data_IF_404684054288
#
_entry.id   IF_404684054288
#
_cell.length_a   1.000
_cell.length_b   1.000
_cell.length_c   1.000
_cell.angle_alpha   90.00
_cell.angle_beta   90.00
_cell.angle_gamma   90.00
#
_symmetry.space_group_name_H-M   'P 1'
#
loop_
_entity.id
_entity.type
_entity.pdbx_description
1 polymer ?
#
# COMPACT_ATOMS: atom_id res chain seq x y z
N UNK A 1 -1.66 -13.89 -13.39
CA UNK A 1 -2.98 -13.01 -13.55
C UNK A 1 -2.75 -11.85 -12.34
N UNK A 2 -3.11 -10.69 -12.19
CA UNK A 2 -2.87 -9.71 -11.05
C UNK A 2 -4.03 -10.20 -10.35
N UNK A 3 -3.20 -10.13 -8.95
CA UNK A 3 -4.32 -10.73 -8.12
C UNK A 3 -5.03 -8.76 -7.33
N UNK A 4 -6.52 -8.94 -7.35
CA UNK A 4 -7.13 -8.02 -6.87
C UNK A 4 -7.48 -8.21 -5.87
N UNK A 5 -7.25 -6.77 -4.46
CA UNK A 5 -8.17 -7.15 -3.52
C UNK A 5 -8.96 -5.62 -3.10
N UNK A 6 -9.46 -5.72 -2.57
CA UNK A 6 -10.59 -4.07 -1.62
C UNK A 6 -10.30 -4.62 -0.33
N UNK A 7 -9.76 -3.26 -0.26
CA UNK A 7 -9.43 -3.17 1.50
C UNK A 7 -10.65 -1.91 1.85
N UNK A 8 -11.36 -2.64 2.82
CA UNK A 8 -12.34 -1.49 3.20
C UNK A 8 -11.35 -0.11 4.22
N UNK A 9 -12.55 0.76 4.30
CA UNK A 9 -11.99 2.03 4.53
C UNK A 9 -11.11 1.66 5.79
N UNK A 10 -10.54 2.13 6.70
CA UNK A 10 -10.13 1.90 8.35
C UNK A 10 -9.43 -0.02 8.59
N UNK A 11 -9.42 -0.72 7.28
CA UNK A 11 -9.15 -2.08 7.27
C UNK A 11 -7.31 -1.86 6.74
N UNK A 12 -6.93 -3.16 7.39
CA UNK A 12 -5.97 -3.11 6.38
C UNK A 12 -5.61 -4.95 5.67
N UNK A 13 -4.81 -5.20 5.11
CA UNK A 13 -4.40 -6.37 4.22
C UNK A 13 -3.27 -6.72 4.43
N UNK A 14 -2.53 -7.87 4.65
CA UNK A 14 -1.18 -8.08 4.44
C UNK A 14 -1.30 -8.46 2.70
N UNK A 15 0.00 -8.00 2.03
CA UNK A 15 0.06 -8.10 0.53
C UNK A 15 1.50 -9.02 0.69
N UNK A 16 1.78 -9.81 0.20
CA UNK A 16 3.14 -10.38 -0.51
C UNK A 16 2.99 -10.30 -1.60
N UNK A 17 3.80 -9.27 -2.73
CA UNK A 17 4.06 -8.99 -4.19
C UNK A 17 4.84 -9.80 -4.87
N UNK A 18 5.28 -11.36 -4.31
CA UNK A 18 6.11 -12.18 -5.12
C UNK A 18 6.52 -12.01 -6.14
N UNK A 19 6.31 -12.18 -7.26
CA UNK A 19 6.73 -11.44 -8.80
C UNK A 19 6.27 -10.75 -9.21
N UNK A 20 5.28 -9.39 -8.42
CA UNK A 20 4.95 -8.86 -9.33
C UNK A 20 6.16 -7.59 -9.27
N UNK A 21 5.69 -6.31 -9.90
CA UNK A 21 6.47 -5.46 -10.06
C UNK A 21 6.13 -4.33 -9.09
N UNK A 22 5.21 -4.35 -8.83
CA UNK A 22 4.58 -3.45 -7.64
C UNK A 22 2.97 -3.23 -7.66
N UNK A 23 2.20 -2.54 -6.73
CA UNK A 23 1.04 -2.62 -6.67
C UNK A 23 0.37 -1.38 -7.49
N UNK A 24 -0.74 -1.33 -7.92
CA UNK A 24 -1.62 -0.16 -8.42
C UNK A 24 -2.83 -0.52 -7.17
N UNK A 25 -2.58 1.15 -6.25
CA UNK A 25 -4.00 1.42 -5.45
C UNK A 25 -4.61 2.70 -6.00
N UNK A 26 -6.44 2.30 -6.03
CA UNK A 26 -7.04 3.18 -6.88
C UNK A 26 -8.15 3.46 -5.35
N UNK A 27 -8.67 4.36 -5.67
CA UNK A 27 -9.54 5.14 -4.33
C UNK A 27 -10.57 5.44 -5.51
N UNK A 28 -11.72 4.71 -6.10
CA UNK A 28 -12.95 4.92 -7.40
C UNK A 28 -13.53 5.76 -6.55
N UNK A 29 -13.98 5.82 -5.39
CA UNK A 29 -15.40 6.79 -5.11
C UNK A 29 -15.16 8.38 -4.15
N UNK A 30 -13.94 7.71 -3.53
CA UNK A 30 -13.51 9.19 -2.39
C UNK A 30 -11.96 8.81 -2.32
N UNK A 31 -11.65 10.18 -1.76
CA UNK A 31 -10.16 10.48 -1.48
C UNK A 31 -10.05 9.30 -0.60
N UNK A 32 -8.81 8.81 -0.75
CA UNK A 32 -8.24 7.64 0.41
C UNK A 32 -6.84 8.37 0.90
N UNK A 33 -6.59 8.52 1.87
CA UNK A 33 -4.83 9.01 2.77
C UNK A 33 -4.39 7.10 3.25
N UNK A 34 -3.35 6.67 2.01
CA UNK A 34 -2.74 5.18 2.17
C UNK A 34 -2.17 5.07 3.03
N UNK A 35 -1.74 3.97 3.66
CA UNK A 35 -0.53 3.79 4.48
C UNK A 35 0.22 2.54 3.84
N UNK A 36 0.95 2.09 3.67
CA UNK A 36 1.88 1.21 3.41
C UNK A 36 2.96 0.57 3.75
N UNK A 37 3.08 -0.27 5.04
CA UNK A 37 3.75 -0.80 6.01
C UNK A 37 4.45 -1.93 5.85
N UNK A 38 5.53 -2.41 6.37
CA UNK A 38 5.81 -3.69 6.87
C UNK A 38 6.18 -3.79 7.79
N UNK A 39 5.85 -5.28 8.73
CA UNK A 39 6.16 -5.56 9.98
C UNK A 39 7.93 -5.83 10.01
N UNK A 40 8.62 -5.07 10.94
CA UNK A 40 10.24 -4.82 10.96
C UNK A 40 10.19 -6.90 11.48
N UNK A 41 11.33 -7.46 10.90
CA UNK A 41 11.94 -8.92 11.21
C UNK A 41 12.16 -9.03 12.69
N UNK A 42 12.90 -7.95 13.20
CA UNK A 42 13.85 -7.53 14.29
C UNK A 42 12.66 -7.42 15.34
N UNK A 43 12.38 -8.68 15.87
CA UNK A 43 11.80 -8.44 17.53
C UNK A 43 10.77 -8.09 18.00
N UNK A 44 10.24 -6.90 17.22
CA UNK A 44 9.47 -5.84 18.39
C UNK A 44 7.95 -5.70 17.67
N UNK A 45 7.40 -7.25 16.44
CA UNK A 45 6.31 -6.69 16.12
C UNK A 45 5.99 -5.43 15.46
N UNK A 46 6.49 -4.15 15.64
CA UNK A 46 6.35 -2.79 15.28
C UNK A 46 5.93 -2.83 13.37
N UNK A 47 5.19 -1.77 13.10
CA UNK A 47 5.09 -1.91 11.93
C UNK A 47 5.71 -0.72 11.46
N UNK A 48 6.80 -0.57 10.26
CA UNK A 48 7.33 0.79 9.80
C UNK A 48 6.79 1.22 8.32
N UNK A 49 7.22 2.33 8.17
CA UNK A 49 6.89 2.72 6.68
C UNK A 49 7.89 1.88 5.67
N UNK A 50 6.74 1.23 5.20
CA UNK A 50 7.65 0.14 3.92
C UNK A 50 8.00 1.02 2.58
N UNK A 51 7.87 2.30 2.70
CA UNK A 51 7.87 3.17 1.19
C UNK A 51 9.47 4.04 1.80
N UNK A 52 10.52 3.62 0.77
CA UNK A 52 11.83 4.03 0.83
C UNK A 52 12.05 5.26 0.88
N UNK A 53 12.68 6.26 1.26
CA UNK A 53 12.89 7.43 1.43
C UNK A 53 13.09 8.25 -0.41
N UNK A 54 13.74 6.91 -0.84
CA UNK A 54 14.82 7.33 -2.24
C UNK A 54 13.41 7.13 -3.17
N UNK A 55 11.81 7.03 -2.53
CA UNK A 55 10.88 6.92 -3.78
C UNK A 55 10.31 8.30 -3.75
N UNK A 56 10.87 8.97 -3.12
CA UNK A 56 10.23 10.65 -3.00
C UNK A 56 8.95 11.30 -3.01
N UNK A 57 7.96 9.72 -2.34
CA UNK A 57 7.24 10.32 -1.15
C UNK A 57 6.34 10.05 -0.14
N UNK A 58 5.86 10.68 0.87
CA UNK A 58 5.53 10.21 2.29
C UNK A 58 4.67 8.57 1.95
N UNK A 59 4.57 7.71 3.42
CA UNK A 59 4.02 7.15 3.92
C UNK A 59 3.12 7.73 5.18
N UNK A 60 1.64 8.13 5.43
CA UNK A 60 0.98 7.70 4.25
C UNK A 60 1.21 8.81 2.90
N UNK A 61 0.28 8.20 1.86
CA UNK A 61 0.12 9.08 0.69
C UNK A 61 -1.33 9.20 0.42
N UNK A 62 -1.67 10.64 -0.18
CA UNK A 62 -3.13 10.49 -0.87
C UNK A 62 -3.13 10.20 -2.04
N UNK A 63 -4.20 9.02 -2.32
CA UNK A 63 -5.07 9.29 -3.92
C UNK A 63 -6.42 9.62 -3.31
N UNK A 64 -6.37 10.45 -5.11
CA UNK A 64 -7.77 11.37 -4.95
C UNK A 64 -9.15 10.57 -5.39
N UNK A 65 -10.19 10.81 -5.16
CA UNK A 65 -11.40 10.10 -5.94
C UNK A 65 -11.34 9.76 -7.32
N UNK A 66 -11.71 8.52 -7.65
CA UNK A 66 -11.26 8.42 -9.10
C UNK A 66 -10.31 8.15 -9.41
N UNK A 67 -8.76 8.33 -8.85
CA UNK A 67 -7.95 8.69 -9.17
C UNK A 67 -6.83 7.14 -8.99
N UNK A 68 -5.36 7.19 -8.93
CA UNK A 68 -4.60 5.94 -9.16
C UNK A 68 -3.08 6.13 -8.40
N UNK A 69 -2.88 5.11 -7.60
CA UNK A 69 -1.04 5.50 -7.22
C UNK A 69 -0.40 4.33 -7.42
N UNK A 70 0.29 4.34 -8.55
CA UNK A 70 1.51 3.05 -8.35
C UNK A 70 2.56 3.19 -7.32
N UNK A 71 2.61 1.95 -6.75
CA UNK A 71 4.03 1.86 -5.59
C UNK A 71 4.77 0.73 -6.54
N UNK A 72 5.98 0.94 -6.59
CA UNK A 72 6.88 -0.14 -7.76
C UNK A 72 7.59 -0.97 -6.20
N UNK A 73 7.60 -1.72 -6.69
CA UNK A 73 8.62 -2.64 -5.84
C UNK A 73 10.02 -2.48 -5.48
N UNK A 74 10.32 -1.34 -6.29
CA UNK A 74 11.65 -0.92 -6.10
C UNK A 74 11.97 0.45 -4.97
N UNK A 75 10.09 0.57 -4.98
CA UNK A 75 10.08 1.88 -3.80
C UNK A 75 9.94 1.18 -2.70
N UNK A 76 9.97 -0.16 -1.90
CA UNK A 76 9.25 -0.92 -1.07
C UNK A 76 11.32 -1.41 0.00
N UNK A 77 10.83 -1.33 1.08
CA UNK A 77 11.32 -2.02 1.48
C UNK A 77 11.68 -3.38 2.18
N UNK A 78 10.45 -4.15 2.07
CA UNK A 78 9.77 -5.23 1.99
C UNK A 78 8.96 -5.56 0.67
N UNK A 79 8.80 -6.71 -0.02
CA UNK A 79 8.19 -7.34 -0.77
C UNK A 79 6.90 -7.50 0.27
N UNK A 80 6.84 -8.14 1.30
CA UNK A 80 5.67 -8.04 2.01
C UNK A 80 5.52 -6.91 2.78
N UNK A 81 4.00 -6.49 2.66
CA UNK A 81 3.61 -5.12 3.03
C UNK A 81 2.26 -5.24 3.37
N UNK A 82 1.94 -4.68 4.43
CA UNK A 82 0.34 -4.30 5.15
C UNK A 82 0.46 -3.51 4.44
N UNK A 83 -1.36 -2.86 3.50
CA UNK A 83 -1.66 -1.77 2.82
C UNK A 83 -3.31 -1.56 4.04
N UNK A 84 -3.18 -0.63 4.10
CA UNK A 84 -4.40 0.32 4.37
C UNK A 84 -4.95 1.89 4.43
N UNK A 85 -6.22 1.94 3.95
CA UNK A 85 -6.38 3.36 4.06
C UNK A 85 -7.18 4.10 5.15
N UNK A 86 -7.38 5.38 5.33
CA UNK A 86 -8.40 6.22 5.55
C UNK A 86 -8.99 6.74 4.59
N UNK A 87 -10.33 6.93 5.41
CA UNK A 87 -11.41 8.34 4.59
C UNK A 87 -12.37 7.48 3.67
N UNK A 88 -11.03 6.06 3.05
CA UNK A 88 -12.51 5.64 1.92
C UNK A 88 -11.88 4.20 1.59
N UNK A 89 -12.39 3.22 1.18
CA UNK A 89 -12.72 2.08 0.52
C UNK A 89 -10.76 2.36 -1.12
N UNK A 90 -10.15 1.37 -0.68
CA UNK A 90 -9.34 1.14 -1.79
C UNK A 90 -9.17 -0.36 -2.44
N UNK A 91 -9.37 -0.24 -3.75
CA UNK A 91 -8.74 -1.37 -4.67
C UNK A 91 -7.24 -1.29 -5.00
N UNK A 92 -7.00 -2.26 -4.38
CA UNK A 92 -5.27 -3.14 -4.80
C UNK A 92 -4.82 -3.97 -5.63
N UNK A 93 -4.69 -3.64 -6.85
CA UNK A 93 -3.62 -4.35 -7.64
C UNK A 93 -2.10 -5.19 -8.15
N UNK A 94 -1.60 -6.54 -7.86
CA UNK A 94 -0.53 -6.88 -8.00
C UNK A 94 -0.20 -7.73 -8.85
#
# INVERSE_FOLDING_TARGET
>A
MPTTVNIAQDSTREIDLGNSTGMRIAAPVAQASVHVDYQHPAGSGNYSSAIKGSAGYGNPFTVLAGGTKNVLKSDLESEHVRVGARNANITVTY
#
